data_IF_494461156999
#
_entry.id   IF_494461156999
#
_cell.length_a   1.000
_cell.length_b   1.000
_cell.length_c   1.000
_cell.angle_alpha   90.00
_cell.angle_beta   90.00
_cell.angle_gamma   90.00
#
_symmetry.space_group_name_H-M   'P 1'
#
loop_
_entity.id
_entity.type
_entity.pdbx_description
1 polymer ?
#
# COMPACT_ATOMS: atom_id res chain seq x y z
N UNK A 1 -35.89 -22.28 1.81
CA UNK A 1 -35.10 -21.15 0.99
C UNK A 1 -34.39 -20.55 1.23
N UNK A 2 -32.95 -20.58 2.02
CA UNK A 2 -31.97 -19.47 2.39
C UNK A 2 -30.92 -20.74 2.99
N UNK A 3 -30.05 -20.40 2.17
CA UNK A 3 -28.70 -21.10 1.83
C UNK A 3 -28.00 -20.64 1.10
N UNK A 4 -27.82 -19.22 0.17
CA UNK A 4 -27.12 -18.88 -1.00
C UNK A 4 -26.28 -17.62 -0.87
N UNK A 5 -25.64 -17.31 0.47
CA UNK A 5 -25.27 -16.31 0.87
C UNK A 5 -23.93 -16.80 1.72
N UNK A 6 -23.10 -17.74 1.61
CA UNK A 6 -22.00 -17.83 2.08
C UNK A 6 -21.09 -17.22 1.45
N UNK A 7 -20.12 -16.08 2.16
CA UNK A 7 -19.49 -15.12 1.17
C UNK A 7 -18.38 -16.02 0.71
N UNK A 8 -18.04 -16.16 -0.89
CA UNK A 8 -16.83 -16.53 -1.70
C UNK A 8 -15.30 -16.71 -0.69
N UNK A 9 -15.29 -15.62 0.36
CA UNK A 9 -13.91 -15.32 1.38
C UNK A 9 -14.09 -16.40 2.03
N UNK A 10 -15.28 -16.70 2.90
CA UNK A 10 -15.17 -17.72 3.56
C UNK A 10 -14.92 -19.19 2.63
N UNK A 11 -15.16 -19.86 1.91
CA UNK A 11 -14.90 -20.76 0.97
C UNK A 11 -13.26 -21.24 0.72
N UNK A 12 -13.02 -20.01 -0.04
CA UNK A 12 -11.51 -19.96 -0.24
C UNK A 12 -10.19 -19.84 1.00
N UNK A 13 -10.33 -20.71 1.89
CA UNK A 13 -9.05 -21.06 2.71
C UNK A 13 -7.71 -20.95 2.62
N UNK A 14 -7.63 -20.03 3.15
CA UNK A 14 -5.82 -19.53 2.66
C UNK A 14 -5.78 -17.94 2.23
N UNK A 15 -4.25 -17.51 3.16
CA UNK A 15 -3.90 -16.55 2.41
C UNK A 15 -3.43 -16.27 0.98
N UNK A 16 -3.90 -15.64 0.00
CA UNK A 16 -3.67 -15.48 -0.96
C UNK A 16 -1.73 -15.12 -1.83
N UNK A 17 -1.50 -15.88 -2.33
CA UNK A 17 -0.05 -16.38 -2.87
C UNK A 17 -0.06 -14.94 -4.04
N UNK A 18 1.06 -13.46 -3.58
CA UNK A 18 0.98 -12.59 -4.81
C UNK A 18 2.16 -12.46 -5.57
N UNK A 19 2.26 -12.09 -6.17
CA UNK A 19 3.95 -12.12 -7.27
C UNK A 19 3.77 -10.25 -7.39
N UNK A 20 4.72 -9.39 -7.12
CA UNK A 20 4.97 -8.14 -7.21
C UNK A 20 6.26 -8.66 -8.36
N UNK A 21 6.17 -7.90 -9.68
CA UNK A 21 7.06 -7.56 -10.42
C UNK A 21 6.89 -6.25 -10.68
N UNK A 22 8.52 -5.54 -11.15
CA UNK A 22 8.79 -4.12 -11.08
C UNK A 22 8.29 -3.87 -12.65
N UNK A 23 7.54 -3.01 -13.13
CA UNK A 23 7.59 -2.80 -14.59
C UNK A 23 8.32 -0.90 -14.75
N UNK A 24 8.56 -0.23 -14.11
CA UNK A 24 9.06 0.77 -14.33
C UNK A 24 10.42 1.53 -14.05
N UNK A 25 10.82 2.32 -13.38
CA UNK A 25 12.12 2.90 -12.85
C UNK A 25 12.76 1.78 -12.03
N UNK A 26 13.64 2.26 -11.04
CA UNK A 26 14.11 1.59 -10.12
C UNK A 26 13.29 1.61 -8.85
N UNK A 27 12.70 0.34 -8.48
CA UNK A 27 11.52 0.31 -7.24
C UNK A 27 13.01 -0.10 -5.87
N UNK A 28 12.26 0.50 -5.08
CA UNK A 28 13.28 0.61 -3.54
C UNK A 28 12.15 0.47 -2.71
N UNK A 29 13.07 -0.71 -1.52
CA UNK A 29 12.40 -0.71 -0.59
C UNK A 29 12.22 0.24 0.65
N UNK A 30 11.77 -0.07 1.40
CA UNK A 30 11.52 1.02 2.51
C UNK A 30 11.13 0.27 3.43
N UNK A 31 12.82 0.43 4.90
CA UNK A 31 12.50 -0.26 6.06
C UNK A 31 11.58 1.15 6.71
N UNK A 32 11.28 0.72 8.14
CA UNK A 32 10.29 1.07 8.92
C UNK A 32 10.75 2.53 9.61
N UNK A 33 11.80 3.20 9.37
CA UNK A 33 12.16 4.51 9.69
C UNK A 33 11.80 5.37 8.00
N UNK A 34 11.49 4.65 7.18
CA UNK A 34 11.24 5.22 5.77
C UNK A 34 12.64 5.50 4.95
N UNK A 35 13.41 5.20 5.15
CA UNK A 35 14.77 5.04 4.48
C UNK A 35 15.18 3.72 3.76
N UNK A 36 15.40 3.99 2.02
CA UNK A 36 16.05 2.97 1.45
C UNK A 36 16.22 1.75 2.23
N UNK A 37 16.08 0.42 1.80
CA UNK A 37 17.09 -1.04 2.49
C UNK A 37 16.83 -1.70 1.00
N UNK A 38 18.72 -2.27 1.03
CA UNK A 38 18.72 -2.90 -0.11
C UNK A 38 19.39 -2.87 -1.12
N UNK A 39 19.17 -3.22 -2.48
CA UNK A 39 19.73 -2.94 -3.67
C UNK A 39 17.96 -2.46 -4.01
N UNK A 40 18.29 -1.45 -5.21
CA UNK A 40 17.14 -1.21 -6.20
C UNK A 40 16.67 -2.35 -6.65
N UNK A 41 15.39 -2.26 -7.34
CA UNK A 41 14.91 -3.46 -8.22
C UNK A 41 14.48 -2.73 -9.83
N UNK A 42 15.62 -3.29 -11.05
CA UNK A 42 15.08 -3.22 -12.01
C UNK A 42 13.86 -3.39 -12.99
N UNK A 43 13.65 -2.66 -13.89
CA UNK A 43 12.51 -3.11 -14.61
C UNK A 43 12.54 -4.98 -14.95
N UNK A 44 11.55 -5.51 -14.98
CA UNK A 44 11.13 -7.05 -14.70
C UNK A 44 11.30 -7.28 -13.60
N UNK A 45 11.82 -7.22 -13.01
CA UNK A 45 12.21 -7.79 -11.58
C UNK A 45 11.57 -8.06 -10.64
N UNK A 46 11.20 -9.39 -9.98
CA UNK A 46 10.39 -9.79 -8.54
C UNK A 46 10.66 -9.09 -7.42
N UNK A 47 9.66 -8.38 -7.44
CA UNK A 47 10.13 -7.56 -5.66
C UNK A 47 9.49 -8.27 -4.88
N UNK A 48 8.54 -9.24 -4.74
CA UNK A 48 7.78 -9.43 -3.75
C UNK A 48 6.95 -11.24 -4.58
N UNK A 49 7.24 -11.96 -4.08
CA UNK A 49 6.68 -13.09 -3.76
C UNK A 49 6.19 -13.62 -2.55
N UNK A 50 4.93 -14.39 -2.48
CA UNK A 50 4.97 -14.36 -1.22
C UNK A 50 2.87 -14.40 -1.12
N UNK A 51 2.89 -15.29 0.42
CA UNK A 51 1.46 -15.01 1.00
C UNK A 51 1.53 -13.18 1.77
N UNK A 52 -0.20 -12.30 0.77
CA UNK A 52 -0.05 -11.54 0.76
C UNK A 52 -1.75 -10.99 1.14
N UNK A 53 -2.29 -10.55 2.31
CA UNK A 53 -3.47 -10.45 2.38
C UNK A 53 -3.94 -8.77 2.39
N UNK A 54 -3.23 -7.98 1.85
CA UNK A 54 -3.37 -6.76 1.47
C UNK A 54 -1.88 -6.10 0.51
N UNK A 55 -2.54 -5.97 -0.44
CA UNK A 55 -1.84 -5.50 -1.42
C UNK A 55 -2.25 -3.75 -1.94
N UNK A 56 -1.42 -2.93 -1.34
CA UNK A 56 -2.27 -1.19 -1.63
C UNK A 56 -0.96 -0.47 -2.00
N UNK A 57 -1.51 0.34 -2.85
CA UNK A 57 -0.75 1.51 -2.76
C UNK A 57 -1.31 3.07 -2.92
N UNK A 58 -0.50 4.11 -3.24
CA UNK A 58 -1.21 5.17 -2.64
C UNK A 58 -0.15 6.35 -3.22
N UNK A 59 -0.22 7.39 -3.11
CA UNK A 59 0.89 8.72 -3.59
C UNK A 59 0.35 9.50 -2.59
N UNK A 60 -0.33 9.47 -1.50
CA UNK A 60 -0.95 10.10 -0.85
C UNK A 60 -0.99 9.44 1.07
N UNK A 61 -0.34 9.66 1.94
CA UNK A 61 -0.30 9.20 3.05
C UNK A 61 -1.66 8.70 3.29
N UNK A 62 -2.85 9.44 3.47
CA UNK A 62 -4.03 9.22 4.09
C UNK A 62 -4.99 8.26 3.42
N UNK A 63 -5.89 7.14 3.91
CA UNK A 63 -6.43 6.53 3.31
C UNK A 63 -8.44 7.15 3.55
N UNK A 64 -8.59 7.42 5.11
CA UNK A 64 -9.85 8.41 5.41
C UNK A 64 -9.51 8.48 6.81
N UNK A 65 -10.37 9.63 7.39
CA UNK A 65 -10.27 9.94 8.59
C UNK A 65 -9.13 10.25 9.21
N UNK A 66 -8.25 10.62 8.59
CA UNK A 66 -6.73 10.73 8.95
C UNK A 66 -5.72 9.36 9.53
N UNK A 67 -6.35 8.31 9.13
CA UNK A 67 -5.63 6.98 8.58
C UNK A 67 -4.26 7.15 7.65
N UNK A 68 -3.10 7.08 8.39
CA UNK A 68 -2.10 7.23 7.67
C UNK A 68 -1.46 5.62 7.18
N UNK A 69 -1.63 5.09 6.34
CA UNK A 69 -1.96 3.84 5.61
C UNK A 69 -0.50 4.22 5.01
N UNK A 70 -0.34 5.05 4.11
CA UNK A 70 0.81 4.74 3.48
C UNK A 70 2.14 6.22 3.77
N UNK A 71 2.36 6.06 5.43
CA UNK A 71 3.10 7.39 5.33
C UNK A 71 4.47 7.99 4.97
N UNK A 72 5.19 6.92 3.72
CA UNK A 72 5.94 7.54 3.08
C UNK A 72 5.86 8.05 1.44
N UNK A 73 4.29 7.63 1.27
CA UNK A 73 4.03 8.12 -0.18
C UNK A 73 4.75 9.45 -0.41
N UNK A 74 4.39 10.65 0.42
CA UNK A 74 5.34 12.28 -0.20
C UNK A 74 6.61 12.12 -0.09
N UNK A 75 7.25 10.81 0.52
CA UNK A 75 9.07 11.23 -0.01
C UNK A 75 9.83 10.88 -0.65
N UNK A 76 8.99 10.55 -1.79
CA UNK A 76 9.98 10.34 -3.28
C UNK A 76 9.03 10.60 -4.24
N UNK A 77 8.89 12.00 -4.85
CA UNK A 77 8.34 12.18 -5.98
C UNK A 77 8.47 12.02 -6.90
N UNK A 78 7.54 11.86 -7.74
CA UNK A 78 7.09 10.72 -9.19
C UNK A 78 6.66 9.43 -8.42
N UNK A 79 6.98 8.89 -7.41
CA UNK A 79 6.36 7.17 -7.19
C UNK A 79 5.70 7.14 -6.14
N UNK A 80 4.74 5.94 -6.07
CA UNK A 80 3.80 5.67 -4.99
C UNK A 80 4.60 5.15 -4.06
N UNK A 81 3.80 4.59 -2.55
CA UNK A 81 3.88 3.90 -1.78
C UNK A 81 3.30 2.75 -2.30
N UNK A 82 4.37 1.69 -2.15
CA UNK A 82 3.33 0.02 -2.63
C UNK A 82 3.29 -0.64 -0.88
N UNK A 83 2.21 -1.12 -0.32
CA UNK A 83 2.38 -1.62 1.04
C UNK A 83 1.59 -2.95 0.74
N UNK A 84 2.62 -3.99 1.13
CA UNK A 84 2.17 -5.19 1.05
C UNK A 84 2.49 -6.15 2.81
N UNK A 85 1.36 -6.95 2.97
CA UNK A 85 1.13 -7.02 4.12
C UNK A 85 0.09 -8.50 3.84
N UNK A 86 1.01 -9.57 4.84
CA UNK A 86 -0.13 -11.04 5.55
C UNK A 86 -0.11 -10.94 6.84
N UNK A 87 0.03 -9.91 7.40
CA UNK A 87 -0.73 -9.79 8.95
C UNK A 87 -2.07 -10.26 9.04
N UNK A 88 -2.38 -10.55 9.86
CA UNK A 88 -4.08 -10.72 10.06
C UNK A 88 -4.67 -9.67 10.58
N UNK A 89 -5.89 -9.26 10.15
CA UNK A 89 -6.69 -7.62 10.69
C UNK A 89 -6.13 -7.93 12.37
N UNK A 90 -6.51 -8.59 13.03
CA UNK A 90 -6.48 -8.85 14.51
C UNK A 90 -4.92 -8.00 14.93
N UNK A 91 -4.05 -8.10 14.00
CA UNK A 91 -2.77 -7.33 14.58
C UNK A 91 -2.63 -6.57 13.82
N UNK A 92 -3.54 -6.19 13.02
CA UNK A 92 -3.51 -4.60 12.47
C UNK A 92 -4.59 -3.67 13.54
N UNK A 93 -5.56 -4.38 14.28
CA UNK A 93 -6.21 -3.58 14.95
C UNK A 93 -5.13 -3.10 16.45
N UNK A 94 -4.82 -4.18 16.59
CA UNK A 94 -3.69 -3.59 18.20
C UNK A 94 -2.47 -3.24 18.09
N UNK A 95 -2.43 -2.42 16.63
CA UNK A 95 -0.94 -1.83 16.72
C UNK A 95 -1.78 -0.44 15.73
N UNK A 96 -3.21 -0.17 15.73
CA UNK A 96 -3.93 0.57 15.19
C UNK A 96 -3.81 2.00 15.16
N UNK A 97 -3.74 2.45 16.38
CA UNK A 97 -3.05 3.79 17.18
C UNK A 97 -1.70 4.03 16.67
N UNK A 98 -0.39 3.59 16.53
CA UNK A 98 0.51 3.24 15.73
C UNK A 98 0.29 3.53 14.38
N UNK A 99 -0.39 2.90 13.63
CA UNK A 99 -0.38 2.61 12.36
C UNK A 99 -0.80 4.10 12.16
N UNK A 100 -1.69 4.31 12.64
CA UNK A 100 -2.70 5.42 12.59
C UNK A 100 -2.51 6.84 12.38
N UNK A 101 -1.25 7.14 13.50
CA UNK A 101 0.32 7.98 13.75
C UNK A 101 1.06 7.88 12.19
N UNK A 102 0.61 7.14 11.80
CA UNK A 102 2.21 6.92 10.52
C UNK A 102 3.24 6.15 11.60
N UNK A 103 3.06 5.55 12.48
CA UNK A 103 4.32 5.37 13.31
C UNK A 103 5.01 3.87 12.31
N UNK A 104 5.97 3.58 12.92
CA UNK A 104 6.62 2.31 12.39
C UNK A 104 5.71 0.57 12.31
N UNK A 105 5.45 0.68 11.14
CA UNK A 105 4.69 -0.64 10.80
C UNK A 105 5.74 -1.85 11.79
N UNK A 106 4.23 -2.86 12.20
CA UNK A 106 4.45 -4.47 12.63
C UNK A 106 5.50 -5.43 11.85
N UNK A 107 6.29 -6.08 12.50
CA UNK A 107 7.14 -7.13 11.60
C UNK A 107 5.86 -7.70 10.43
N UNK A 108 5.96 -8.07 8.83
CA UNK A 108 5.34 -8.56 8.14
C UNK A 108 4.69 -7.44 7.02
N UNK A 109 5.04 -6.42 7.51
CA UNK A 109 4.87 -5.11 6.60
C UNK A 109 5.86 -5.24 5.79
N UNK A 110 5.51 -5.02 3.75
CA UNK A 110 6.63 -4.36 3.73
C UNK A 110 6.26 -3.00 2.65
N UNK A 111 7.03 -2.54 3.02
CA UNK A 111 6.76 -0.74 1.79
C UNK A 111 8.07 -0.72 0.40
N UNK A 112 7.67 -0.14 -0.42
CA UNK A 112 8.36 0.28 -1.76
C UNK A 112 8.00 1.68 -2.03
N UNK A 113 8.95 2.38 -2.94
CA UNK A 113 8.88 2.90 -3.59
C UNK A 113 8.60 2.53 -5.12
N UNK A 114 7.57 2.90 -6.08
CA UNK A 114 7.57 2.46 -7.27
C UNK A 114 6.63 3.59 -7.86
N UNK A 115 7.31 3.41 -9.56
CA UNK A 115 6.26 4.12 -10.15
C UNK A 115 5.60 3.78 -11.02
N UNK A 116 5.25 1.76 -11.40
CA UNK A 116 5.06 1.08 -11.71
C UNK A 116 5.09 -0.28 -11.71
N UNK A 117 4.31 -0.94 -11.47
CA UNK A 117 4.09 -2.37 -10.82
C UNK A 117 2.97 -3.19 -11.10
N UNK A 118 3.21 -4.73 -11.67
CA UNK A 118 2.15 -5.48 -12.11
C UNK A 118 2.24 -6.14 -10.43
N UNK A 119 0.91 -6.43 -10.16
CA UNK A 119 0.39 -7.68 -9.08
C UNK A 119 -0.37 -8.90 -9.15
N UNK A 120 -0.12 -10.06 -9.54
CA UNK A 120 -0.62 -10.56 -9.60
C UNK A 120 -1.08 -11.73 -8.48
N UNK A 121 -2.09 -11.99 -8.34
CA UNK A 121 -2.97 -12.95 -7.40
C UNK A 121 -2.93 -14.66 -7.97
N UNK A 122 -2.99 -15.34 -7.28
CA UNK A 122 -3.22 -16.94 -7.21
C UNK A 122 -4.45 -17.44 -8.07
N UNK A 123 -5.21 -16.31 -7.56
CA UNK A 123 -7.48 -16.13 -7.34
C UNK A 123 -7.85 -14.70 -7.55
N UNK A 124 -9.28 -15.08 -7.70
CA UNK A 124 -9.57 -13.52 -8.09
C UNK A 124 -9.92 -13.06 -6.87
N UNK A 125 -9.12 -11.42 -6.82
CA UNK A 125 -9.31 -10.75 -5.75
C UNK A 125 -10.31 -9.44 -5.80
N UNK A 126 -10.76 -8.93 -4.63
CA UNK A 126 -11.67 -7.64 -4.85
C UNK A 126 -10.64 -6.61 -5.24
N UNK A 127 -10.83 -5.57 -5.67
CA UNK A 127 -10.52 -4.33 -6.25
C UNK A 127 -11.21 -2.84 -5.45
N UNK A 128 -10.15 -1.91 -4.58
CA UNK A 128 -11.73 -0.84 -4.39
C UNK A 128 -9.88 -0.11 -4.71
N UNK A 129 -10.58 0.98 -5.07
CA UNK A 129 -9.91 2.34 -5.88
C UNK A 129 -10.82 3.62 -5.26
N UNK A 130 -9.64 4.28 -4.48
CA UNK A 130 -10.32 5.70 -3.79
C UNK A 130 -11.71 5.42 -2.96
N UNK A 131 -11.86 4.43 -2.40
CA UNK A 131 -12.88 3.89 -1.47
C UNK A 131 -14.41 3.10 -2.52
N UNK A 132 -13.93 3.23 -3.85
CA UNK A 132 -14.90 2.48 -4.91
C UNK A 132 -14.65 1.11 -5.17
N UNK A 133 -16.16 -0.25 -5.51
CA UNK A 133 -15.33 -1.33 -5.35
C UNK A 133 -15.28 -1.04 -6.78
N UNK A 134 -14.22 -1.87 -7.11
CA UNK A 134 -13.92 -2.18 -8.85
C UNK A 134 -13.86 -3.59 -9.36
N UNK A 135 -14.78 -4.40 -9.03
CA UNK A 135 -14.86 -5.83 -9.16
C UNK A 135 -13.58 -6.53 -8.64
N UNK A 136 -13.70 -7.60 -9.54
CA UNK A 136 -12.84 -8.80 -8.92
C UNK A 136 -11.80 -8.62 -10.23
N UNK A 137 -10.60 -9.02 -9.77
CA UNK A 137 -9.33 -9.19 -10.68
C UNK A 137 -8.04 -10.06 -10.17
N UNK A 138 -7.69 -11.12 -11.26
CA UNK A 138 -6.18 -11.68 -10.70
C UNK A 138 -5.04 -11.23 -11.03
N UNK A 139 -4.70 -9.60 -11.80
CA UNK A 139 -3.74 -8.95 -11.94
C UNK A 139 -4.18 -7.07 -11.83
N UNK A 140 -3.96 -6.57 -11.07
CA UNK A 140 -3.79 -5.31 -11.21
C UNK A 140 -2.26 -4.51 -11.77
N UNK A 141 -1.99 -3.42 -12.41
CA UNK A 141 -1.50 -2.43 -12.97
C UNK A 141 -1.05 -1.52 -12.33
N UNK A 142 -0.95 -0.61 -11.18
CA UNK A 142 -0.50 0.91 -10.54
C UNK A 142 0.73 1.19 -11.39
N UNK A 143 0.11 2.45 -11.77
CA UNK A 143 0.82 3.18 -12.81
C UNK A 143 0.80 4.84 -12.40
N UNK A 144 2.36 5.41 -12.19
CA UNK A 144 2.12 6.80 -12.54
C UNK A 144 1.53 7.54 -13.31
N UNK A 145 0.41 8.49 -13.01
CA UNK A 145 0.32 9.00 -14.29
C UNK A 145 0.87 10.10 -14.93
N UNK A 146 1.07 10.04 -16.19
CA UNK A 146 2.70 10.39 -16.83
C UNK A 146 1.50 11.92 -16.44
N UNK A 147 0.86 12.73 -16.29
CA UNK A 147 0.80 14.30 -15.98
C UNK A 147 0.18 14.50 -14.78
N UNK A 148 1.02 14.79 -13.86
CA UNK A 148 0.49 14.85 -12.20
C UNK A 148 -0.40 15.63 -11.94
N UNK A 149 -1.04 16.07 -11.35
CA UNK A 149 -2.01 16.99 -10.82
C UNK A 149 -1.71 18.05 -9.75
N UNK A 150 -1.57 19.35 -9.60
CA UNK A 150 -1.12 20.46 -8.57
C UNK A 150 -1.83 20.75 -7.76
N UNK A 151 -2.10 20.25 -6.19
CA UNK A 151 -2.88 20.77 -5.29
C UNK A 151 -2.42 21.82 -4.73
N UNK A 152 -2.96 22.59 -3.55
CA UNK A 152 -2.92 23.13 -2.81
C UNK A 152 -2.78 22.15 -1.27
N UNK A 153 -1.89 23.11 -1.24
CA UNK A 153 -1.03 22.23 0.66
C UNK A 153 -1.45 23.16 1.41
N UNK A 154 -2.76 22.69 2.44
CA UNK A 154 -3.10 24.02 3.55
C UNK A 154 -2.54 23.85 4.64
N UNK A 155 -1.82 22.61 4.72
CA UNK A 155 -0.86 22.55 6.21
C UNK A 155 0.55 23.26 5.91
N UNK A 156 1.15 23.71 4.69
CA UNK A 156 2.23 24.69 4.25
C UNK A 156 1.96 25.97 4.67
N UNK A 157 0.90 26.48 4.81
CA UNK A 157 0.16 28.01 5.08
C UNK A 157 -0.20 28.05 6.38
N UNK A 158 0.11 27.00 7.49
CA UNK A 158 -0.16 27.17 8.31
C UNK A 158 1.12 27.59 9.66
N UNK A 159 1.07 28.49 10.45
CA UNK A 159 1.68 29.38 11.50
C UNK A 159 2.42 28.51 12.05
N UNK A 160 4.06 28.35 11.71
CA UNK A 160 5.02 27.56 13.17
C UNK A 160 3.90 27.88 14.39
N UNK A 161 4.23 26.76 15.53
CA UNK A 161 3.44 27.24 16.61
C UNK A 161 4.48 27.91 17.66
N UNK A 162 4.88 28.62 18.51
CA UNK A 162 5.83 29.57 18.95
C UNK A 162 6.64 27.93 19.78
N UNK A 163 7.76 27.98 19.63
CA UNK A 163 8.87 27.02 20.78
C UNK A 163 8.30 27.13 21.84
N UNK A 164 8.23 26.30 22.93
CA UNK A 164 7.90 26.71 24.48
C UNK A 164 9.70 27.28 25.11
N UNK A 165 9.55 28.61 25.60
CA UNK A 165 10.94 29.22 25.87
C UNK A 165 11.24 28.24 27.28
#
# INVERSE_FOLDING_TARGET
MVAKTLPSYMLERGVPEVEVMNLGGPAQQIGPDGKPIGRDFGAGEVIYRGPCKIAAAGTVPYYGFGFRVFPYALRAPGRFQLRLTAIGVPKILSNLRTLWRGGPPPPGILDFHCDKVSIRFDREMPLQVGGDAEGYRREVVFEMAERPLELLDFRASQPRAPEPA
#
